data_IF_481304292410
#
_entry.id   IF_481304292410
#
_cell.length_a   1.000
_cell.length_b   1.000
_cell.length_c   1.000
_cell.angle_alpha   90.00
_cell.angle_beta   90.00
_cell.angle_gamma   90.00
#
_symmetry.space_group_name_H-M   'P 1'
#
loop_
_entity.id
_entity.type
_entity.pdbx_description
1 polymer ?
#
# COMPACT_ATOMS: atom_id res chain seq x y z
N UNK A 1 6.91 -9.00 -24.89
CA UNK A 1 5.65 -8.12 -24.86
C UNK A 1 5.27 -9.04 -23.64
N UNK A 2 4.91 -7.27 -22.52
CA UNK A 2 4.35 -7.52 -21.12
C UNK A 2 3.52 -8.41 -21.33
N UNK A 3 3.11 -9.86 -20.21
CA UNK A 3 2.06 -10.48 -20.44
C UNK A 3 1.15 -9.51 -19.53
N UNK A 4 0.31 -8.80 -20.20
CA UNK A 4 -1.23 -7.99 -19.83
C UNK A 4 -1.78 -9.10 -18.80
N UNK A 5 -1.93 -8.99 -17.77
CA UNK A 5 -2.27 -9.72 -16.96
C UNK A 5 -4.04 -9.09 -17.00
N UNK A 6 -4.61 -9.86 -17.17
CA UNK A 6 -6.30 -9.51 -17.13
C UNK A 6 -6.74 -9.97 -15.45
N UNK A 7 -7.77 -9.12 -15.46
CA UNK A 7 -8.09 -9.47 -14.09
C UNK A 7 -9.17 -11.07 -13.94
N UNK A 8 -9.14 -11.55 -15.22
CA UNK A 8 -9.85 -12.77 -14.93
C UNK A 8 -9.12 -14.04 -14.45
N UNK A 9 -8.05 -14.03 -14.13
CA UNK A 9 -7.10 -15.08 -13.28
C UNK A 9 -5.97 -13.82 -12.40
N UNK A 10 -7.30 -13.62 -11.43
CA UNK A 10 -6.24 -13.15 -10.29
C UNK A 10 -5.15 -14.35 -9.58
N UNK A 11 -3.56 -13.95 -10.16
CA UNK A 11 -3.08 -14.69 -9.66
C UNK A 11 -2.90 -15.26 -7.96
N UNK A 12 -2.84 -16.72 -7.98
CA UNK A 12 -2.61 -16.12 -6.51
C UNK A 12 -1.38 -16.45 -5.68
N UNK A 13 0.01 -16.01 -6.94
CA UNK A 13 1.10 -15.41 -6.32
C UNK A 13 0.81 -13.78 -6.33
N UNK A 14 1.76 -13.07 -5.07
CA UNK A 14 1.82 -11.75 -5.32
C UNK A 14 2.28 -11.28 -4.29
N UNK A 15 2.83 -10.26 -4.37
CA UNK A 15 3.21 -9.59 -3.18
C UNK A 15 2.76 -8.02 -3.05
N UNK A 16 1.97 -8.44 -1.40
CA UNK A 16 1.68 -7.07 -1.12
C UNK A 16 2.45 -6.40 -0.33
N UNK A 17 2.23 -4.87 -0.45
CA UNK A 17 3.39 -4.22 0.20
C UNK A 17 2.87 -2.75 0.44
N UNK A 18 3.29 -2.14 1.76
CA UNK A 18 2.75 -1.23 2.34
C UNK A 18 4.04 -0.24 3.12
N UNK A 19 4.25 0.84 2.82
CA UNK A 19 5.41 1.95 3.28
C UNK A 19 4.82 2.90 4.68
N UNK A 20 5.45 2.82 5.23
CA UNK A 20 5.90 4.30 6.73
C UNK A 20 6.51 5.11 6.24
N UNK A 21 6.38 6.59 6.37
CA UNK A 21 7.29 7.55 5.95
C UNK A 21 6.92 8.52 7.00
N UNK A 22 8.04 9.49 7.11
CA UNK A 22 7.78 10.84 7.58
C UNK A 22 7.02 11.65 7.54
N UNK A 23 5.88 11.87 6.76
CA UNK A 23 4.56 12.73 6.31
C UNK A 23 4.28 12.10 5.22
N UNK A 24 3.68 13.25 4.47
CA UNK A 24 2.75 12.81 3.12
C UNK A 24 3.00 14.16 1.70
N UNK A 25 4.34 14.48 1.88
CA UNK A 25 4.84 15.57 1.07
C UNK A 25 6.14 14.64 0.42
N UNK A 26 5.41 14.27 -1.37
CA UNK A 26 6.65 13.70 -2.14
C UNK A 26 7.75 14.60 -2.60
N UNK A 27 9.10 13.93 -2.15
CA UNK A 27 9.80 14.57 -2.15
C UNK A 27 10.60 15.68 -1.27
N UNK A 28 9.81 15.78 -0.03
CA UNK A 28 10.28 15.89 1.01
C UNK A 28 10.03 15.05 2.09
N UNK A 29 9.46 14.16 2.51
CA UNK A 29 9.00 13.22 3.71
C UNK A 29 9.97 11.88 2.91
N UNK A 30 10.82 11.28 3.51
CA UNK A 30 11.36 9.87 3.99
C UNK A 30 10.54 8.58 4.14
N UNK A 31 10.97 7.93 3.41
CA UNK A 31 10.71 6.57 3.76
C UNK A 31 11.30 6.18 4.63
N UNK A 32 10.25 5.55 5.81
CA UNK A 32 11.18 4.99 7.26
C UNK A 32 10.88 3.68 7.67
N UNK A 33 9.90 2.90 6.87
CA UNK A 33 9.72 1.33 6.73
C UNK A 33 9.23 1.02 5.43
N UNK A 34 9.76 -0.30 5.06
CA UNK A 34 9.04 -0.95 3.76
C UNK A 34 8.90 -2.29 4.67
N UNK A 35 7.85 -2.73 4.34
CA UNK A 35 7.00 -4.09 4.74
C UNK A 35 6.56 -4.61 3.52
N UNK A 36 5.97 -6.10 3.62
CA UNK A 36 5.85 -6.87 2.68
C UNK A 36 5.52 -7.51 3.08
N UNK A 37 4.08 -8.58 2.47
CA UNK A 37 3.97 -9.91 2.93
C UNK A 37 3.75 -10.47 1.44
N UNK A 38 4.60 -11.82 1.43
CA UNK A 38 4.67 -12.54 -0.20
C UNK A 38 3.78 -13.36 -0.14
N UNK A 39 2.95 -13.44 -0.81
CA UNK A 39 1.94 -14.38 -1.39
C UNK A 39 2.07 -15.87 -2.30
N UNK A 40 2.20 -16.90 -2.23
CA UNK A 40 1.92 -18.11 -3.38
C UNK A 40 1.40 -18.85 -2.56
N UNK A 41 -0.06 -19.25 -3.73
CA UNK A 41 -1.26 -20.13 -3.93
C UNK A 41 -2.09 -19.65 -2.95
N UNK A 42 -2.04 -18.25 -2.94
CA UNK A 42 -3.14 -17.38 -2.16
C UNK A 42 -2.70 -17.90 -0.56
N UNK A 43 -1.98 -18.06 0.00
CA UNK A 43 -1.12 -18.08 1.49
C UNK A 43 0.26 -17.14 1.62
N UNK A 44 0.02 -16.87 2.82
CA UNK A 44 1.59 -16.04 3.25
C UNK A 44 2.31 -16.84 3.29
N UNK A 45 3.72 -16.39 2.63
CA UNK A 45 4.80 -17.14 2.90
C UNK A 45 5.89 -16.64 3.64
N UNK A 46 5.93 -15.24 2.92
CA UNK A 46 6.71 -14.34 3.98
C UNK A 46 6.20 -13.12 4.14
N UNK A 47 6.17 -12.65 5.57
CA UNK A 47 6.19 -11.37 6.18
C UNK A 47 7.38 -10.79 6.74
N UNK A 48 7.70 -9.29 6.48
CA UNK A 48 9.03 -8.95 6.74
C UNK A 48 8.49 -6.92 6.56
N UNK A 49 8.94 -6.25 7.75
CA UNK A 49 9.19 -5.17 7.85
C UNK A 49 10.44 -4.15 7.82
N UNK A 50 11.00 -3.90 7.19
CA UNK A 50 12.59 -3.17 7.04
C UNK A 50 12.42 -1.54 7.52
N UNK A 51 12.86 -1.14 8.52
CA UNK A 51 13.03 -0.20 9.05
C UNK A 51 14.50 0.58 8.07
N UNK A 52 14.45 1.86 7.27
CA UNK A 52 15.32 2.43 6.91
C UNK A 52 16.09 3.59 8.00
N UNK A 53 17.44 3.30 8.46
CA UNK A 53 18.01 4.44 9.46
C UNK A 53 18.94 5.54 8.51
N UNK A 54 17.42 6.45 8.41
CA UNK A 54 18.33 7.59 7.77
C UNK A 54 19.31 8.54 8.78
N UNK A 55 19.28 8.05 10.37
CA UNK A 55 19.63 8.64 11.01
C UNK A 55 21.66 8.46 11.23
N UNK A 56 21.83 7.45 10.35
CA UNK A 56 23.31 7.67 9.72
C UNK A 56 23.74 8.43 8.28
N UNK A 57 22.51 8.54 7.90
CA UNK A 57 22.91 9.38 6.45
C UNK A 57 23.43 10.53 6.48
N UNK A 58 24.54 11.28 6.46
CA UNK A 58 25.42 12.71 6.81
C UNK A 58 24.48 13.73 6.18
N UNK A 59 23.63 13.51 4.89
CA UNK A 59 23.03 14.70 4.37
C UNK A 59 21.36 14.58 4.76
N UNK A 60 20.89 14.24 5.78
CA UNK A 60 19.62 14.05 6.46
C UNK A 60 20.00 15.08 7.63
N UNK A 61 18.98 16.02 7.65
CA UNK A 61 18.84 16.53 8.93
C UNK A 61 18.18 15.95 9.80
N UNK A 62 19.06 15.50 10.85
CA UNK A 62 19.02 14.80 12.58
C UNK A 62 17.53 15.18 12.84
N UNK A 63 17.63 16.47 13.20
CA UNK A 63 16.57 17.35 14.23
C UNK A 63 15.51 17.50 13.23
N UNK A 64 15.49 17.85 12.01
CA UNK A 64 13.88 17.49 11.00
C UNK A 64 13.85 16.26 11.10
N UNK A 65 14.43 15.23 11.03
CA UNK A 65 14.02 13.71 10.70
C UNK A 65 13.35 13.59 12.18
N UNK A 66 13.86 13.89 13.22
CA UNK A 66 13.71 13.55 14.56
C UNK A 66 11.75 14.09 15.04
N UNK A 67 11.88 15.45 14.67
CA UNK A 67 11.16 16.34 14.73
C UNK A 67 9.52 15.81 14.08
N UNK A 68 9.94 15.52 12.55
CA UNK A 68 8.95 14.48 11.45
C UNK A 68 8.22 13.55 12.34
N UNK A 69 9.23 12.57 12.46
CA UNK A 69 8.62 11.45 13.47
C UNK A 69 8.16 11.82 14.62
N UNK A 70 7.92 12.10 15.36
CA UNK A 70 7.11 13.01 16.29
C UNK A 70 5.80 13.39 16.08
N UNK A 71 5.68 14.13 14.72
CA UNK A 71 4.93 14.79 14.37
C UNK A 71 3.74 13.76 13.94
N UNK A 72 4.10 12.68 12.92
CA UNK A 72 3.69 11.35 12.28
C UNK A 72 3.03 10.83 13.91
N UNK A 73 3.97 10.52 14.66
CA UNK A 73 3.47 9.96 16.20
C UNK A 73 1.86 10.42 16.46
N UNK A 74 2.03 11.84 16.73
CA UNK A 74 1.19 12.42 17.37
C UNK A 74 -0.18 12.34 16.52
N UNK A 75 -0.03 12.22 15.02
CA UNK A 75 -1.23 12.38 14.03
C UNK A 75 -1.59 10.85 13.89
N UNK A 76 -1.00 9.91 14.26
CA UNK A 76 -1.05 8.18 14.36
C UNK A 76 -2.18 8.62 15.57
N UNK A 77 -1.78 8.85 17.21
CA UNK A 77 -1.68 8.13 18.19
C UNK A 77 -3.08 9.02 18.55
N UNK A 78 -3.72 10.93 18.45
CA UNK A 78 -4.20 11.47 18.74
C UNK A 78 -4.82 11.81 17.53
N UNK A 79 -6.31 12.49 17.76
CA UNK A 79 -7.20 12.93 16.99
C UNK A 79 -7.19 14.42 16.46
N UNK A 80 -7.81 14.80 15.70
CA UNK A 80 -7.53 16.80 15.58
C UNK A 80 -8.52 17.30 17.05
N UNK A 81 -9.24 16.61 17.44
CA UNK A 81 -9.54 17.44 19.32
C UNK A 81 -8.52 16.93 19.79
N UNK A 82 -7.29 16.18 19.90
CA UNK A 82 -6.10 15.86 20.75
C UNK A 82 -6.70 14.52 21.50
N UNK A 83 -7.69 14.01 21.04
CA UNK A 83 -7.95 12.80 21.65
C UNK A 83 -7.38 11.23 21.66
N UNK A 84 -6.82 10.60 22.43
CA UNK A 84 -6.64 9.19 21.93
C UNK A 84 -7.16 8.50 20.93
N UNK A 85 -6.24 8.21 20.17
CA UNK A 85 -7.18 7.26 19.08
C UNK A 85 -6.97 5.66 19.36
N UNK A 86 -6.31 5.25 20.17
CA UNK A 86 -6.10 4.21 20.37
C UNK A 86 -4.88 3.19 19.15
N UNK A 87 -4.83 3.75 18.67
CA UNK A 87 -3.25 3.64 17.45
C UNK A 87 -1.96 3.83 18.06
N UNK A 88 -1.16 3.09 18.04
CA UNK A 88 0.34 3.23 18.18
C UNK A 88 1.24 3.56 16.83
N UNK A 89 2.01 4.16 17.04
CA UNK A 89 3.25 5.27 16.15
C UNK A 89 4.15 4.10 16.25
N UNK A 90 4.78 3.33 15.37
CA UNK A 90 6.10 2.42 16.00
C UNK A 90 7.23 2.78 15.48
N UNK A 91 7.36 3.88 14.60
CA UNK A 91 8.40 4.04 14.35
C UNK A 91 9.12 5.35 14.38
N UNK A 92 10.42 5.32 15.73
CA UNK A 92 10.57 6.61 16.18
C UNK A 92 12.19 6.50 15.92
N UNK A 93 12.64 7.55 15.84
CA UNK A 93 14.36 7.89 15.88
C UNK A 93 15.00 7.01 16.65
N UNK A 94 14.95 6.82 17.64
CA UNK A 94 15.87 5.92 18.33
C UNK A 94 15.60 4.52 17.74
N UNK A 95 14.46 4.15 17.56
CA UNK A 95 14.48 2.81 16.75
C UNK A 95 14.74 2.84 15.50
N UNK A 96 14.62 3.83 14.48
CA UNK A 96 15.38 3.62 13.00
C UNK A 96 16.95 3.79 13.72
N UNK A 97 17.39 4.19 14.74
CA UNK A 97 18.97 3.86 14.89
C UNK A 97 19.64 2.81 15.39
N UNK A 98 18.55 2.13 16.62
CA UNK A 98 18.99 0.93 16.89
C UNK A 98 18.75 -0.48 15.68
N UNK A 99 17.98 -0.29 14.84
CA UNK A 99 17.38 -1.37 14.32
C UNK A 99 17.11 -1.22 12.79
N UNK A 100 17.33 0.09 12.58
CA UNK A 100 17.01 0.66 10.88
C UNK A 100 18.75 -0.35 10.10
N UNK A 101 18.36 -0.62 8.92
CA UNK A 101 19.30 -1.14 7.92
C UNK A 101 19.68 0.06 7.07
N UNK A 102 20.51 -0.19 6.59
CA UNK A 102 21.26 1.19 4.94
C UNK A 102 20.21 1.64 4.34
N UNK A 103 19.27 2.38 3.95
CA UNK A 103 18.49 2.93 3.53
C UNK A 103 18.73 2.80 1.95
N UNK A 104 19.77 2.85 1.59
CA UNK A 104 20.18 2.52 -0.15
C UNK A 104 20.28 1.87 -0.32
N UNK A 105 20.94 0.43 0.57
CA UNK A 105 20.51 -0.86 0.25
C UNK A 105 19.54 -1.68 0.06
N UNK A 106 18.52 -0.80 1.20
CA UNK A 106 16.86 -1.73 1.48
C UNK A 106 16.46 -1.16 0.11
N UNK A 107 16.56 -0.07 -0.28
CA UNK A 107 15.69 0.81 -1.37
C UNK A 107 16.10 0.06 -2.81
N UNK A 108 17.63 -0.26 -3.01
CA UNK A 108 18.41 -1.29 -3.68
C UNK A 108 17.43 -2.31 -3.96
N UNK A 109 17.32 -3.38 -2.92
CA UNK A 109 16.47 -4.62 -2.55
C UNK A 109 15.11 -4.49 -3.04
N UNK A 110 14.99 -3.18 -2.66
CA UNK A 110 13.28 -3.80 -2.70
C UNK A 110 13.13 -3.55 -4.70
N UNK A 111 13.68 -2.50 -5.16
CA UNK A 111 13.85 -1.95 -6.40
C UNK A 111 13.98 -3.07 -7.21
N UNK A 112 15.31 -3.56 -6.84
CA UNK A 112 15.25 -5.22 -7.93
C UNK A 112 14.36 -5.99 -7.67
N UNK A 113 13.62 -6.15 -6.40
CA UNK A 113 13.32 -7.50 -6.02
C UNK A 113 11.44 -6.96 -6.95
N UNK A 114 11.24 -5.71 -6.67
CA UNK A 114 9.79 -5.19 -7.79
C UNK A 114 10.16 -5.45 -9.33
N UNK A 115 11.35 -5.28 -9.68
CA UNK A 115 11.46 -5.17 -11.09
C UNK A 115 11.50 -7.04 -11.56
N UNK A 116 11.45 -7.36 -10.67
CA UNK A 116 12.18 -9.04 -10.75
C UNK A 116 10.51 -9.84 -11.06
N UNK A 117 9.63 -9.31 -9.77
CA UNK A 117 8.18 -9.69 -9.67
C UNK A 117 7.73 -9.29 -10.83
N UNK A 118 7.35 -8.33 -11.66
CA UNK A 118 7.04 -7.39 -12.92
C UNK A 118 7.37 -8.32 -13.85
N UNK A 119 8.91 -8.81 -13.66
CA UNK A 119 9.38 -9.96 -15.27
C UNK A 119 8.83 -10.87 -14.84
N UNK A 120 8.49 -11.61 -13.79
CA UNK A 120 7.93 -12.90 -13.82
C UNK A 120 6.50 -12.79 -14.32
N UNK A 121 6.02 -11.81 -13.93
CA UNK A 121 4.66 -11.73 -14.54
C UNK A 121 3.45 -11.66 -12.99
N UNK A 122 4.18 -11.49 -12.01
CA UNK A 122 3.67 -11.55 -10.86
C UNK A 122 3.08 -9.76 -10.37
N UNK A 123 1.68 -10.12 -9.70
CA UNK A 123 1.09 -8.89 -9.19
C UNK A 123 1.81 -8.18 -7.55
N UNK A 124 2.21 -7.01 -7.77
CA UNK A 124 2.02 -6.20 -6.82
C UNK A 124 0.73 -5.53 -6.64
N UNK A 125 0.33 -5.92 -4.99
CA UNK A 125 -0.84 -5.26 -4.34
C UNK A 125 -0.32 -4.30 -3.26
N UNK A 126 -1.43 -3.26 -3.36
CA UNK A 126 -1.35 -2.20 -1.97
C UNK A 126 -2.48 -1.88 -1.88
N UNK A 127 -2.40 -1.28 -0.47
CA UNK A 127 -3.77 -0.18 -0.28
C UNK A 127 -3.55 1.49 -0.59
N UNK A 128 -4.70 2.11 -1.56
CA UNK A 128 -4.25 3.20 -1.73
C UNK A 128 -2.93 3.51 -2.81
N UNK A 129 -1.93 2.42 -2.40
CA UNK A 129 -0.77 2.61 -3.41
C UNK A 129 -0.53 3.19 -4.42
N UNK A 130 -1.26 3.31 -5.71
CA UNK A 130 -1.42 4.07 -6.53
C UNK A 130 -1.17 5.41 -6.57
N UNK A 131 -1.82 6.09 -5.13
CA UNK A 131 -1.59 7.44 -4.86
C UNK A 131 -0.42 7.54 -3.92
N UNK A 132 -0.34 6.83 -2.57
CA UNK A 132 0.95 6.74 -1.88
C UNK A 132 1.99 5.82 -2.27
N UNK A 133 2.60 4.89 -1.73
CA UNK A 133 3.43 4.11 -1.79
C UNK A 133 4.29 4.13 -3.36
N UNK A 134 3.61 3.89 -4.12
CA UNK A 134 4.32 4.06 -5.58
C UNK A 134 5.30 4.91 -6.17
N UNK A 135 3.97 6.52 -5.52
CA UNK A 135 5.04 7.67 -6.13
C UNK A 135 6.01 8.14 -4.80
N UNK A 136 6.10 7.75 -3.71
CA UNK A 136 6.98 7.81 -2.57
C UNK A 136 8.11 6.73 -2.87
N UNK A 137 7.90 5.21 -3.40
CA UNK A 137 9.21 4.71 -3.67
C UNK A 137 9.97 5.13 -5.31
N UNK A 138 8.90 5.60 -5.98
CA UNK A 138 9.56 5.84 -6.86
C UNK A 138 10.43 7.15 -7.46
N UNK A 139 10.10 8.03 -5.94
CA UNK A 139 10.93 9.55 -5.72
C UNK A 139 12.10 9.25 -4.93
N UNK A 140 11.89 7.58 -3.96
CA UNK A 140 12.92 7.54 -3.18
C UNK A 140 14.26 6.84 -4.10
N UNK A 141 13.57 5.82 -5.49
CA UNK A 141 14.01 5.38 -6.08
C UNK A 141 14.95 6.28 -7.02
N UNK A 142 14.23 7.28 -7.61
CA UNK A 142 15.38 8.47 -8.62
C UNK A 142 15.93 9.00 -7.49
N UNK A 143 15.86 9.55 -6.67
CA UNK A 143 16.73 10.43 -5.41
C UNK A 143 17.67 10.16 -5.07
N UNK A 144 17.73 8.48 -4.67
CA UNK A 144 18.57 7.69 -4.13
C UNK A 144 19.21 6.87 -4.71
N UNK A 145 18.70 6.36 -5.85
CA UNK A 145 19.36 5.14 -6.71
C UNK A 145 19.74 5.93 -8.08
N UNK A 146 19.06 7.16 -8.26
CA UNK A 146 19.01 7.75 -9.91
C UNK A 146 18.63 6.90 -11.11
N UNK A 147 17.40 6.36 -10.64
CA UNK A 147 16.48 5.73 -11.57
C UNK A 147 16.19 6.90 -12.24
N UNK A 148 16.01 7.12 -13.89
CA UNK A 148 15.44 7.78 -14.67
C UNK A 148 13.78 7.74 -14.90
N UNK A 149 13.45 6.60 -14.91
CA UNK A 149 12.15 6.26 -14.84
C UNK A 149 11.21 5.58 -13.43
N UNK A 150 9.89 5.91 -13.64
CA UNK A 150 9.00 5.10 -12.25
C UNK A 150 9.48 3.48 -12.78
N UNK A 151 9.83 2.84 -11.65
CA UNK A 151 9.89 1.75 -11.37
C UNK A 151 8.35 0.89 -10.88
N UNK A 152 7.29 1.50 -10.67
CA UNK A 152 6.14 1.01 -10.52
C UNK A 152 5.60 2.00 -10.88
N UNK A 153 4.79 2.25 -12.19
CA UNK A 153 4.28 3.18 -13.04
C UNK A 153 2.61 2.23 -13.35
N UNK A 154 1.97 2.29 -12.37
CA UNK A 154 0.21 2.07 -12.35
C UNK A 154 0.02 0.46 -12.47
N UNK A 155 0.89 -0.26 -12.01
CA UNK A 155 1.14 -1.87 -11.91
C UNK A 155 0.44 -2.06 -10.58
N UNK A 156 0.26 -1.29 -9.62
CA UNK A 156 -0.21 -1.96 -8.44
C UNK A 156 -2.21 -2.40 -8.38
N UNK A 157 -1.89 -3.54 -7.99
CA UNK A 157 -3.26 -3.51 -7.66
C UNK A 157 -3.81 -2.85 -6.08
N UNK A 158 -4.38 -1.88 -6.63
CA UNK A 158 -4.55 -0.73 -5.11
C UNK A 158 -6.04 -1.30 -4.97
N UNK A 159 -6.08 -2.17 -3.46
CA UNK A 159 -7.38 -2.21 -2.86
C UNK A 159 -7.72 -1.31 -2.39
N UNK A 160 -7.89 0.04 -2.23
CA UNK A 160 -8.31 0.95 -1.83
C UNK A 160 -9.36 1.53 -3.05
N UNK A 161 -8.86 1.39 -4.42
CA UNK A 161 -9.91 1.36 -5.57
C UNK A 161 -10.95 0.21 -5.79
N UNK A 162 -10.26 -1.03 -5.10
CA UNK A 162 -11.45 -2.26 -5.44
C UNK A 162 -12.30 -1.35 -4.13
N UNK A 163 -12.25 -0.92 -2.84
CA UNK A 163 -13.00 -0.49 -2.11
C UNK A 163 -14.05 0.40 -2.47
N UNK A 164 -13.48 1.60 -3.10
CA UNK A 164 -13.97 2.52 -3.75
C UNK A 164 -15.31 2.24 -4.89
N UNK A 165 -15.00 1.24 -5.86
CA UNK A 165 -15.47 0.68 -6.97
C UNK A 165 -16.77 -0.06 -6.63
N UNK A 166 -16.47 -0.87 -5.23
CA UNK A 166 -18.26 -1.54 -4.80
C UNK A 166 -18.54 -0.69 -4.10
N UNK A 167 -18.22 0.21 -3.22
CA UNK A 167 -19.13 1.80 -2.83
C UNK A 167 -20.11 2.17 -3.86
N UNK A 168 -19.41 2.53 -5.06
CA UNK A 168 -19.56 3.15 -5.74
C UNK A 168 -20.49 2.45 -7.04
N UNK A 169 -20.60 0.97 -6.55
CA UNK A 169 -21.21 -0.02 -7.51
C UNK A 169 -20.63 -0.10 -8.59
N UNK A 170 -19.31 0.00 -8.90
CA UNK A 170 -18.31 -0.21 -10.12
C UNK A 170 -18.08 -1.43 -10.34
N UNK A 171 -18.50 -1.80 -11.59
CA UNK A 171 -17.67 -3.27 -11.65
C UNK A 171 -16.06 -3.60 -11.92
N UNK A 172 -15.50 -4.58 -11.79
CA UNK A 172 -14.33 -4.66 -12.79
C UNK A 172 -15.17 -5.40 -14.65
N UNK A 173 -14.46 -5.09 -15.16
CA UNK A 173 -14.60 -5.50 -16.45
C UNK A 173 -13.63 -6.36 -17.06
N UNK A 174 -13.42 -7.31 -17.78
CA UNK A 174 -12.60 -8.58 -18.29
C UNK A 174 -11.75 -7.94 -18.73
N UNK A 175 -11.43 -6.42 -19.34
CA UNK A 175 -10.52 -5.63 -20.05
C UNK A 175 -9.82 -5.36 -19.34
N UNK A 176 -10.15 -4.92 -17.70
CA UNK A 176 -9.01 -4.17 -17.01
C UNK A 176 -7.89 -4.50 -16.52
N UNK A 177 -7.17 -3.85 -17.18
CA UNK A 177 -5.66 -3.73 -16.50
C UNK A 177 -5.46 -3.20 -15.03
N UNK A 178 -5.01 -3.69 -13.96
CA UNK A 178 -4.33 -2.49 -12.78
C UNK A 178 -4.62 -1.23 -13.02
N UNK A 179 -3.62 -0.72 -13.75
CA UNK A 179 -3.68 0.91 -14.39
C UNK A 179 -5.26 1.65 -15.10
N UNK A 180 -6.24 0.70 -15.43
CA UNK A 180 -7.27 0.46 -16.12
C UNK A 180 -8.24 1.31 -15.24
N UNK A 181 -8.34 -0.07 -14.60
CA UNK A 181 -9.30 0.09 -13.15
C UNK A 181 -9.09 1.01 -12.72
N UNK A 182 -7.69 1.19 -11.88
CA UNK A 182 -7.38 2.80 -11.44
C UNK A 182 -7.87 3.79 -12.20
N UNK A 183 -7.62 4.07 -13.07
CA UNK A 183 -7.53 5.28 -13.65
C UNK A 183 -9.63 5.55 -14.24
N UNK A 184 -10.10 4.39 -14.39
CA UNK A 184 -11.80 4.34 -14.56
C UNK A 184 -12.06 5.01 -13.40
N UNK A 185 -11.96 3.87 -12.19
CA UNK A 185 -12.41 4.24 -10.77
C UNK A 185 -12.09 5.49 -10.02
N UNK A 186 -11.19 6.00 -10.54
CA UNK A 186 -10.48 7.15 -9.52
C UNK A 186 -11.10 8.71 -10.24
N UNK A 187 -11.66 8.39 -11.53
CA UNK A 187 -12.37 9.72 -12.16
C UNK A 187 -13.72 9.74 -11.78
N UNK A 188 -14.71 8.68 -11.05
CA UNK A 188 -15.61 8.91 -10.90
C UNK A 188 -15.97 9.96 -9.24
N UNK A 189 -16.96 10.59 -9.85
CA UNK A 189 -17.07 11.18 -7.98
C UNK A 189 -18.12 10.34 -7.17
N UNK A 190 -17.52 9.90 -6.40
CA UNK A 190 -18.51 9.19 -5.13
C UNK A 190 -18.41 10.17 -4.39
N UNK A 191 -19.82 11.25 -4.50
CA UNK A 191 -20.35 11.82 -3.79
C UNK A 191 -20.83 11.22 -2.25
N UNK A 192 -20.35 11.72 -1.05
CA UNK A 192 -20.29 11.77 0.36
C UNK A 192 -19.86 9.96 0.84
N UNK A 193 -18.60 9.10 -0.37
CA UNK A 193 -17.57 8.83 0.65
C UNK A 193 -16.47 9.27 1.35
N UNK A 194 -17.10 9.86 2.67
CA UNK A 194 -15.57 9.54 3.13
C UNK A 194 -14.85 8.81 3.09
N UNK A 195 -13.49 8.46 2.41
CA UNK A 195 -12.38 7.84 2.87
C UNK A 195 -12.13 7.87 4.01
N UNK A 196 -12.88 7.17 4.92
CA UNK A 196 -12.60 6.19 6.50
C UNK A 196 -11.58 5.29 5.69
N UNK A 197 -10.24 5.45 5.68
CA UNK A 197 -9.03 5.07 5.45
C UNK A 197 -8.81 4.20 6.96
N UNK A 198 -9.74 4.42 7.62
CA UNK A 198 -9.99 3.41 8.80
C UNK A 198 -8.87 2.37 8.74
N UNK A 199 -7.93 1.93 8.76
CA UNK A 199 -7.45 0.38 8.85
C UNK A 199 -7.66 -0.46 7.59
N UNK A 200 -7.85 0.29 6.63
CA UNK A 200 -7.96 -0.63 5.39
C UNK A 200 -9.02 -1.16 5.29
N UNK A 201 -9.86 -0.70 5.41
CA UNK A 201 -11.57 -1.02 5.44
C UNK A 201 -11.50 -2.73 6.26
N UNK A 202 -10.80 -3.12 7.26
CA UNK A 202 -10.35 -4.28 7.91
C UNK A 202 -11.86 -4.73 8.77
N UNK A 203 -12.29 -3.48 9.57
CA UNK A 203 -13.24 -3.51 10.37
C UNK A 203 -14.60 -3.47 9.44
N UNK A 204 -14.43 -3.12 8.17
CA UNK A 204 -15.81 -2.77 7.93
C UNK A 204 -16.22 -4.25 7.37
N UNK A 205 -15.06 -5.05 6.83
CA UNK A 205 -15.58 -6.62 6.39
C UNK A 205 -15.55 -7.38 7.53
N UNK A 206 -15.23 -7.28 8.77
CA UNK A 206 -15.29 -7.69 9.90
C UNK A 206 -14.01 -8.69 9.73
N UNK A 207 -12.59 -8.39 8.95
CA UNK A 207 -11.54 -9.02 9.07
C UNK A 207 -10.81 -9.41 10.02
N UNK A 208 -11.01 -8.32 10.96
CA UNK A 208 -10.32 -7.87 12.42
C UNK A 208 -10.41 -9.34 13.02
N UNK A 209 -12.28 -9.49 13.58
CA UNK A 209 -12.36 -10.38 14.17
C UNK A 209 -12.87 -11.69 13.29
N UNK A 210 -12.87 -11.95 12.32
CA UNK A 210 -12.68 -13.57 11.58
C UNK A 210 -10.99 -13.75 11.99
N UNK A 211 -9.88 -13.06 11.76
CA UNK A 211 -8.27 -13.45 11.72
C UNK A 211 -7.92 -12.96 13.12
N UNK A 212 -9.09 -13.01 14.23
CA UNK A 212 -8.16 -12.39 15.16
C UNK A 212 -6.84 -11.45 15.40
N UNK A 213 -7.21 -10.27 14.44
CA UNK A 213 -6.17 -9.29 14.38
C UNK A 213 -5.92 -8.41 15.79
N UNK A 214 -4.85 -7.82 16.18
CA UNK A 214 -4.76 -7.22 16.88
C UNK A 214 -4.36 -6.03 15.75
N UNK A 215 -5.27 -4.69 16.07
CA UNK A 215 -5.32 -3.60 15.09
C UNK A 215 -4.57 -2.88 15.68
N UNK A 216 -4.03 -3.04 17.26
CA UNK A 216 -2.88 -1.74 18.08
C UNK A 216 -1.41 -1.81 17.03
N UNK A 217 -1.05 -3.14 16.02
CA UNK A 217 -0.17 -2.93 15.57
C UNK A 217 -0.27 -2.45 13.88
N UNK A 218 -1.67 -1.96 13.72
CA UNK A 218 -1.82 -1.07 12.21
C UNK A 218 -0.59 0.14 12.72
N UNK A 219 -0.10 0.45 11.12
CA UNK A 219 0.96 1.69 11.23
C UNK A 219 1.96 1.18 11.24
N UNK A 220 2.36 -0.23 11.21
CA UNK A 220 3.65 -0.75 10.83
C UNK A 220 4.03 -1.64 9.69
N UNK A 221 4.34 -1.20 8.84
CA UNK A 221 4.44 -1.50 7.24
C UNK A 221 4.47 -2.54 6.65
N UNK A 222 4.96 -3.94 7.07
CA UNK A 222 4.90 -4.94 7.68
C UNK A 222 3.54 -5.72 7.75
N UNK A 223 2.94 -5.08 8.92
CA UNK A 223 1.01 -5.56 9.33
C UNK A 223 0.50 -5.11 8.16
N UNK A 224 1.17 -3.82 8.01
CA UNK A 224 -0.20 -3.53 7.03
C UNK A 224 -0.09 -3.81 5.38
N UNK A 225 1.21 -4.01 5.00
CA UNK A 225 0.70 -5.04 3.80
C UNK A 225 0.20 -6.62 4.10
N UNK A 226 0.43 -7.01 5.44
CA UNK A 226 -0.40 -8.50 6.03
C UNK A 226 -1.92 -8.36 5.75
N UNK A 227 -2.70 -7.04 6.12
CA UNK A 227 -3.51 -6.45 6.23
C UNK A 227 -4.41 -6.34 4.95
N UNK A 228 -3.09 -5.60 3.92
CA UNK A 228 -3.33 -5.43 2.72
C UNK A 228 -3.84 -6.97 1.87
N UNK A 229 -2.92 -7.83 2.27
CA UNK A 229 -3.24 -9.09 2.00
C UNK A 229 -4.64 -9.79 2.18
N UNK A 230 -5.30 -9.84 3.48
CA UNK A 230 -6.77 -10.37 3.92
C UNK A 230 -7.46 -9.33 2.93
N UNK A 231 -7.34 -8.16 3.25
CA UNK A 231 -8.20 -7.72 2.24
C UNK A 231 -8.50 -7.67 0.70
N UNK A 232 -7.34 -8.27 0.20
CA UNK A 232 -7.35 -8.44 -1.35
C UNK A 232 -7.79 -10.06 -1.16
N UNK A 233 -7.38 -10.73 -0.70
CA UNK A 233 -8.45 -12.65 -0.20
C UNK A 233 -9.83 -12.20 -0.52
N UNK A 234 -10.12 -11.06 0.40
CA UNK A 234 -12.18 -11.17 0.47
C UNK A 234 -12.33 -10.56 -0.75
N UNK A 235 -11.73 -9.58 -1.57
CA UNK A 235 -12.53 -9.25 -2.54
C UNK A 235 -11.96 -10.38 -3.38
N UNK A 236 -11.16 -11.49 -3.91
CA UNK A 236 -10.83 -12.62 -4.42
C UNK A 236 -12.13 -13.32 -4.08
N UNK A 237 -12.29 -13.78 -2.63
CA UNK A 237 -13.26 -14.56 -2.74
C UNK A 237 -14.82 -13.64 -3.07
N UNK A 238 -15.06 -12.67 -2.53
CA UNK A 238 -16.22 -12.27 -2.92
C UNK A 238 -16.65 -11.72 -4.81
N UNK A 239 -15.27 -11.32 -5.44
CA UNK A 239 -15.35 -11.46 -7.03
C UNK A 239 -15.32 -13.27 -7.77
N UNK A 240 -15.06 -14.31 -7.35
CA UNK A 240 -15.53 -14.99 -7.39
C UNK A 240 -17.12 -15.69 -7.44
N UNK A 241 -17.64 -14.78 -6.73
CA UNK A 241 -19.13 -14.52 -7.20
C UNK A 241 -19.87 -13.46 -7.51
N UNK A 242 -18.66 -13.18 -8.50
CA UNK A 242 -19.29 -11.67 -9.76
C UNK A 242 -18.84 -10.20 -8.90
N UNK A 243 -17.97 -9.49 -8.40
CA UNK A 243 -18.34 -7.97 -8.60
C UNK A 243 -19.45 -7.99 -9.92
N UNK A 244 -20.71 -7.35 -9.62
CA UNK A 244 -21.28 -7.05 -10.66
C UNK A 244 -20.91 -6.01 -11.31
N UNK A 245 -20.85 -6.94 -12.95
CA UNK A 245 -20.71 -6.11 -13.83
C UNK A 245 -21.44 -4.98 -14.11
N UNK A 246 -21.51 -4.12 -14.59
CA UNK A 246 -22.23 -3.03 -15.28
C UNK A 246 -23.59 -3.81 -15.65
N UNK A 247 -24.69 -3.43 -15.32
CA UNK A 247 -26.33 -4.36 -15.55
C UNK A 247 -26.06 -4.48 -17.14
N UNK A 248 -26.84 -5.46 -17.58
CA UNK A 248 -26.30 -5.39 -18.96
C UNK A 248 -27.62 -4.83 -19.41
N UNK A 249 -27.34 -3.46 -19.46
CA UNK A 249 -29.02 -2.88 -20.01
C UNK A 249 -28.55 -1.09 -20.26
N UNK A 250 -27.60 -0.57 -19.59
CA UNK A 250 -27.08 0.88 -19.63
C UNK A 250 -26.33 1.02 -20.68
N UNK A 251 -27.49 1.56 -21.42
CA UNK A 251 -27.27 2.39 -22.92
C UNK A 251 -26.11 3.59 -22.66
N UNK A 252 -24.88 4.21 -22.98
CA UNK A 252 -24.59 5.08 -23.15
C UNK A 252 -25.49 6.17 -23.22
N UNK A 253 -25.37 7.43 -22.66
CA UNK A 253 -25.85 8.34 -23.32
C UNK A 253 -24.94 9.57 -22.85
#
# INVERSE_FOLDING_TARGET
MAATHKFRNFPCDYLAVDIETTGVEKGLDLIVQIGHCAVVNGLPVDRSGTLLDWTAVPSIDQRWLADRLALVKKRVEFDRQGQPTGKHYHVTYDRLRAEGADPIAVLRAYRDWFVKIRADGLFLVSHNGNQFDAPFLNGAFSVFLGEDHPVLDGELFDTGMVEKALRGNLGLWAEDTPKSFFDRVGRQPLKGVRWALDAFAIPQHGLHVKHALDMSLAHTADYDAYLCHLLFQHYLDESGRRLPGPAAGGAAV
#
